data_IF_712270748033
#
_entry.id   IF_712270748033
#
_cell.length_a   1.000
_cell.length_b   1.000
_cell.length_c   1.000
_cell.angle_alpha   90.00
_cell.angle_beta   90.00
_cell.angle_gamma   90.00
#
_symmetry.space_group_name_H-M   'P 1'
#
loop_
_entity.id
_entity.type
_entity.pdbx_description
1 polymer ?
#
# COMPACT_ATOMS: atom_id res chain seq x y z
N UNK A 1 -15.54 38.52 38.12
CA UNK A 1 -15.32 37.71 38.46
C UNK A 1 -16.47 36.56 37.79
N UNK A 2 -16.68 36.88 35.95
CA UNK A 2 -17.80 36.07 35.56
C UNK A 2 -17.04 35.12 33.74
N UNK A 3 -15.89 35.48 33.65
CA UNK A 3 -15.66 34.93 32.90
C UNK A 3 -14.24 33.46 32.31
N UNK A 4 -14.91 33.12 34.09
CA UNK A 4 -14.35 31.77 34.30
C UNK A 4 -14.82 30.19 33.27
N UNK A 5 -15.89 30.41 33.21
CA UNK A 5 -16.32 29.12 32.65
C UNK A 5 -16.36 29.24 30.96
N UNK A 6 -15.71 30.55 30.86
CA UNK A 6 -16.32 30.27 28.98
C UNK A 6 -14.72 30.18 28.34
N UNK A 7 -13.46 30.63 29.17
CA UNK A 7 -12.17 30.14 28.83
C UNK A 7 -12.00 28.25 28.94
N UNK A 8 -12.65 27.88 29.89
CA UNK A 8 -12.59 26.21 30.40
C UNK A 8 -13.25 25.76 28.77
N UNK A 9 -14.30 26.37 28.89
CA UNK A 9 -14.95 25.39 27.68
C UNK A 9 -14.20 25.54 25.94
N UNK A 10 -13.53 26.62 25.76
CA UNK A 10 -12.29 27.01 24.95
C UNK A 10 -11.01 26.14 24.86
N UNK A 11 -10.79 25.72 25.97
CA UNK A 11 -9.63 25.02 26.00
C UNK A 11 -9.70 23.41 26.33
N UNK A 12 -11.39 23.15 26.77
CA UNK A 12 -11.60 22.04 26.05
C UNK A 12 -11.77 21.78 24.71
N UNK A 13 -12.77 22.57 24.36
CA UNK A 13 -13.06 22.77 22.65
C UNK A 13 -11.42 22.28 22.13
N UNK A 14 -10.76 22.91 22.29
CA UNK A 14 -9.48 23.14 21.39
C UNK A 14 -8.57 21.74 21.71
N UNK A 15 -8.60 20.95 23.08
CA UNK A 15 -8.27 19.53 23.46
C UNK A 15 -9.01 18.44 22.54
N UNK A 16 -9.99 18.71 22.28
CA UNK A 16 -11.06 17.74 21.68
C UNK A 16 -10.63 17.75 20.17
N UNK A 17 -9.97 19.26 19.45
CA UNK A 17 -9.91 19.03 17.93
C UNK A 17 -8.57 18.83 17.78
N UNK A 18 -7.38 18.94 18.99
CA UNK A 18 -6.69 18.69 18.62
C UNK A 18 -6.46 17.02 18.84
N UNK A 19 -7.20 16.04 20.03
CA UNK A 19 -7.15 14.92 20.09
C UNK A 19 -7.59 14.40 18.82
N UNK A 20 -8.64 14.99 17.85
CA UNK A 20 -9.24 13.85 16.54
C UNK A 20 -8.18 14.26 15.68
N UNK A 21 -7.13 15.56 15.23
CA UNK A 21 -6.53 15.53 14.42
C UNK A 21 -5.27 14.66 14.81
N UNK A 22 -4.47 13.87 16.07
CA UNK A 22 -3.88 12.99 16.31
C UNK A 22 -3.88 11.75 15.84
N UNK A 23 -5.49 11.14 16.35
CA UNK A 23 -5.87 10.04 15.52
C UNK A 23 -6.24 9.75 14.22
N UNK A 24 -6.12 10.77 13.73
CA UNK A 24 -6.09 10.64 11.79
C UNK A 24 -4.64 10.74 11.67
N UNK A 25 -3.73 11.08 11.90
CA UNK A 25 -2.44 10.97 11.10
C UNK A 25 -1.79 9.41 11.61
N UNK A 26 -2.25 8.96 13.18
CA UNK A 26 -1.75 7.64 13.07
C UNK A 26 -2.25 6.68 12.36
N UNK A 27 -3.69 6.49 12.03
CA UNK A 27 -4.68 6.19 10.76
C UNK A 27 -4.09 5.80 9.71
N UNK A 28 -3.21 6.94 9.33
CA UNK A 28 -2.77 6.81 7.66
C UNK A 28 -1.80 6.02 7.40
N UNK A 29 -0.19 6.11 9.00
CA UNK A 29 0.59 5.13 8.66
C UNK A 29 0.20 3.94 8.79
N UNK A 30 -0.51 3.21 9.60
CA UNK A 30 -1.09 2.24 9.74
C UNK A 30 -1.34 1.36 8.59
N UNK A 31 -2.06 2.39 7.77
CA UNK A 31 -2.55 1.69 6.57
C UNK A 31 -1.23 1.41 5.31
N UNK A 32 -0.57 2.49 5.37
CA UNK A 32 0.72 1.98 4.61
C UNK A 32 1.21 1.02 4.65
N UNK A 33 1.53 1.12 5.70
CA UNK A 33 2.30 0.08 6.01
C UNK A 33 1.76 -1.70 6.05
N UNK A 34 0.40 -1.76 6.14
CA UNK A 34 -0.77 -2.86 6.19
C UNK A 34 -0.72 -2.79 4.49
N UNK A 35 -0.76 -2.27 3.55
CA UNK A 35 -1.10 -1.87 2.45
C UNK A 35 0.53 -2.69 1.16
N UNK A 36 1.83 -1.88 2.15
CA UNK A 36 2.92 -2.14 1.54
C UNK A 36 3.05 -3.87 1.55
N UNK A 37 2.62 -4.48 3.38
CA UNK A 37 2.74 -5.78 3.15
C UNK A 37 1.96 -7.00 2.40
N UNK A 38 0.63 -6.57 2.29
CA UNK A 38 -0.45 -6.89 1.55
C UNK A 38 -0.08 -7.18 0.11
N UNK A 39 0.49 -6.10 -0.92
CA UNK A 39 1.37 -5.74 -1.80
C UNK A 39 2.56 -6.74 -2.39
N UNK A 40 3.46 -6.43 -1.06
CA UNK A 40 4.96 -7.07 -1.04
C UNK A 40 4.71 -8.80 -1.13
N UNK A 41 3.41 -9.28 -0.74
CA UNK A 41 3.37 -10.45 -0.62
C UNK A 41 2.72 -11.49 -2.04
N UNK A 42 2.16 -10.43 -2.46
CA UNK A 42 1.78 -10.50 -3.56
C UNK A 42 2.60 -10.77 -4.78
N UNK A 43 4.16 -9.82 -4.58
CA UNK A 43 4.57 -9.69 -5.44
C UNK A 43 6.16 -10.90 -5.50
N UNK A 44 6.73 -11.40 -6.12
CA UNK A 44 7.48 -12.94 -6.57
C UNK A 44 8.98 -12.02 -6.32
N UNK A 45 9.87 -12.05 -5.71
CA UNK A 45 11.41 -12.25 -6.16
C UNK A 45 12.11 -12.75 -7.00
N UNK A 46 12.33 -12.27 -7.60
CA UNK A 46 13.18 -12.99 -9.09
C UNK A 46 14.67 -13.11 -9.14
N UNK A 47 14.75 -12.81 -8.13
CA UNK A 47 16.59 -13.37 -7.47
C UNK A 47 16.50 -14.06 -6.58
N UNK A 48 15.44 -14.80 -5.61
CA UNK A 48 15.65 -15.69 -4.44
C UNK A 48 14.21 -17.30 -5.15
N UNK A 49 15.02 -17.69 -4.66
CA UNK A 49 13.83 -19.26 -5.43
C UNK A 49 12.44 -19.34 -4.09
N UNK A 50 11.40 -18.40 -5.58
CA UNK A 50 10.23 -18.64 -5.23
C UNK A 50 9.95 -17.31 -4.05
N UNK A 51 10.49 -16.46 -3.52
CA UNK A 51 10.30 -16.30 -1.77
C UNK A 51 9.40 -15.21 -2.42
N UNK A 52 8.43 -14.31 -1.83
CA UNK A 52 8.02 -13.27 -1.88
C UNK A 52 8.66 -12.01 -1.97
N UNK A 53 8.53 -11.31 -2.05
CA UNK A 53 9.09 -9.68 -1.81
C UNK A 53 8.89 -9.47 -0.64
N UNK A 54 7.85 -9.70 0.43
CA UNK A 54 7.90 -9.51 1.69
C UNK A 54 8.63 -10.54 2.74
N UNK A 55 9.15 -11.61 2.11
CA UNK A 55 10.03 -12.64 3.02
C UNK A 55 10.96 -12.21 2.67
N UNK A 56 11.81 -11.73 1.52
CA UNK A 56 13.13 -11.22 1.24
C UNK A 56 13.90 -10.03 1.47
N UNK A 57 14.84 -10.03 1.75
CA UNK A 57 16.21 -9.24 1.79
C UNK A 57 16.99 -9.22 1.20
N UNK A 58 17.06 -9.70 0.01
CA UNK A 58 17.61 -8.89 -0.99
C UNK A 58 17.24 -7.69 -1.44
N UNK A 59 19.10 -7.22 -1.96
CA UNK A 59 18.93 -5.48 -2.56
C UNK A 59 17.66 -5.33 -3.72
N UNK A 60 17.28 -6.43 -4.46
CA UNK A 60 16.15 -6.08 -5.46
C UNK A 60 15.11 -6.20 -4.65
N UNK A 61 14.23 -6.76 -3.89
CA UNK A 61 13.44 -6.57 -2.80
C UNK A 61 13.49 -5.23 -2.27
N UNK A 62 14.29 -4.80 -1.47
CA UNK A 62 14.96 -3.56 -0.87
C UNK A 62 14.08 -2.72 -1.69
N UNK A 63 14.51 -2.46 -3.05
CA UNK A 63 14.46 -1.31 -3.85
C UNK A 63 13.60 -1.75 -4.36
N UNK A 64 12.47 -2.68 -4.61
CA UNK A 64 10.98 -2.32 -4.95
C UNK A 64 10.65 -2.35 -3.65
N UNK A 65 10.58 -2.21 -2.44
CA UNK A 65 9.63 -1.94 -0.91
C UNK A 65 9.98 -0.40 -1.37
N UNK A 66 11.02 0.08 -1.61
CA UNK A 66 11.47 1.37 -1.41
C UNK A 66 10.31 2.54 -2.56
N UNK A 67 10.09 1.71 -3.37
CA UNK A 67 9.61 2.07 -5.19
C UNK A 67 8.20 2.49 -4.64
N UNK A 68 7.96 1.16 -4.23
CA UNK A 68 6.13 1.24 -3.56
C UNK A 68 5.57 1.79 -2.40
N UNK A 69 6.85 2.02 -1.38
CA UNK A 69 6.40 3.08 -0.40
C UNK A 69 6.37 4.66 -1.03
N UNK A 70 7.26 4.84 -2.07
CA UNK A 70 7.21 6.03 -2.48
C UNK A 70 5.93 6.54 -3.15
N UNK A 71 5.63 5.40 -4.02
CA UNK A 71 4.21 5.66 -4.90
C UNK A 71 2.78 5.98 -3.52
N UNK A 72 3.14 4.97 -2.75
CA UNK A 72 2.31 5.28 -1.60
C UNK A 72 1.86 6.65 -1.05
N UNK A 73 2.94 7.15 -0.78
CA UNK A 73 3.03 8.69 -0.38
C UNK A 73 2.72 9.51 -1.47
N UNK A 74 3.02 9.10 -2.63
CA UNK A 74 2.56 10.26 -4.27
C UNK A 74 0.88 10.20 -4.11
N UNK A 75 0.34 8.89 -3.29
CA UNK A 75 -1.49 9.10 -3.21
C UNK A 75 -1.68 8.17 -4.70
N UNK A 76 -0.95 7.14 -4.83
CA UNK A 76 -1.04 6.37 -6.23
C UNK A 76 -2.03 5.42 -5.21
N UNK A 77 -3.07 4.61 -6.56
CA UNK A 77 -3.83 3.50 -6.13
C UNK A 77 -2.58 1.92 -6.17
N UNK A 78 -2.76 0.93 -5.78
CA UNK A 78 -2.31 -0.38 -5.78
C UNK A 78 -2.31 -0.79 -7.06
N UNK A 79 -3.24 -0.21 -7.87
CA UNK A 79 -3.63 -1.23 -9.21
C UNK A 79 -2.60 -0.01 -9.66
N UNK A 80 -2.19 1.17 -9.94
CA UNK A 80 -1.33 1.48 -10.72
C UNK A 80 -0.19 1.04 -10.33
N UNK A 81 0.31 1.30 -9.06
CA UNK A 81 1.82 0.48 -8.98
C UNK A 81 2.04 -0.45 -9.06
N UNK A 82 1.25 -1.63 -9.31
CA UNK A 82 1.30 -3.15 -9.95
C UNK A 82 1.49 -2.96 -11.38
N UNK A 83 0.66 -2.24 -12.21
CA UNK A 83 0.76 -1.73 -13.43
C UNK A 83 2.29 -1.13 -13.91
N UNK A 84 2.78 -0.33 -12.91
CA UNK A 84 4.20 -0.03 -13.28
C UNK A 84 5.11 -1.05 -13.13
N UNK A 85 5.13 -1.97 -12.14
CA UNK A 85 6.21 -3.01 -11.57
C UNK A 85 6.09 -4.03 -12.82
N UNK A 86 4.30 -4.46 -13.48
CA UNK A 86 4.59 -5.14 -14.51
C UNK A 86 5.22 -4.69 -15.49
N UNK A 87 4.67 -3.23 -15.87
CA UNK A 87 5.59 -2.86 -16.78
C UNK A 87 7.26 -2.88 -17.34
N UNK A 88 7.39 -2.33 -15.97
CA UNK A 88 8.76 -2.67 -15.89
C UNK A 88 9.85 -4.04 -15.78
N UNK A 89 9.11 -4.31 -14.83
CA UNK A 89 9.66 -6.28 -14.83
C UNK A 89 8.97 -7.02 -15.54
N UNK A 90 8.06 -7.04 -15.92
CA UNK A 90 7.15 -8.24 -16.46
C UNK A 90 6.26 -8.45 -15.50
N UNK A 91 5.55 -9.28 -16.35
CA UNK A 91 3.96 -10.15 -15.51
C UNK A 91 4.40 -11.18 -14.45
N UNK A 92 5.58 -11.62 -14.92
CA UNK A 92 6.24 -12.79 -13.67
C UNK A 92 6.48 -12.16 -12.26
N UNK A 93 6.58 -11.15 -11.94
CA UNK A 93 6.68 -11.03 -11.18
C UNK A 93 5.73 -10.46 -10.08
N UNK A 94 4.33 -10.62 -10.69
CA UNK A 94 3.14 -11.44 -10.21
C UNK A 94 3.09 -12.77 -9.87
N UNK A 95 2.39 -12.62 -8.20
CA UNK A 95 1.69 -14.42 -7.91
C UNK A 95 0.86 -15.02 -9.01
N UNK A 96 -0.02 -14.07 -8.65
CA UNK A 96 -1.21 -14.46 -9.69
C UNK A 96 -1.52 -13.64 -10.75
N UNK A 97 -1.12 -14.37 -11.75
CA UNK A 97 -1.13 -13.55 -13.40
C UNK A 97 -2.88 -12.28 -13.28
N UNK A 98 -2.55 -11.25 -13.33
CA UNK A 98 -4.41 -10.94 -14.02
C UNK A 98 -5.03 -11.08 -14.98
N UNK A 99 -6.01 -11.18 -14.63
CA UNK A 99 -7.12 -11.62 -16.05
C UNK A 99 -7.15 -10.11 -16.62
N UNK A 100 -6.06 -10.46 -17.81
CA UNK A 100 -6.12 -9.31 -19.09
C UNK A 100 -6.77 -9.87 -19.82
N UNK A 101 -7.35 -9.21 -20.52
CA UNK A 101 -8.28 -9.36 -21.71
C UNK A 101 -7.11 -10.74 -22.85
N UNK A 102 -5.86 -9.94 -23.15
CA UNK A 102 -5.17 -11.17 -23.71
C UNK A 102 -5.51 -12.49 -23.33
N UNK A 103 -5.13 -12.52 -22.16
CA UNK A 103 -5.31 -13.90 -20.99
C UNK A 103 -6.73 -15.05 -21.07
N UNK A 104 -7.51 -13.72 -21.03
CA UNK A 104 -8.92 -14.45 -21.22
C UNK A 104 -9.14 -15.67 -22.41
N UNK A 105 -8.58 -14.83 -23.02
CA UNK A 105 -8.96 -16.31 -24.72
C UNK A 105 -8.45 -17.52 -24.15
N UNK A 106 -6.86 -17.97 -23.37
CA UNK A 106 -6.32 -18.84 -22.84
C UNK A 106 -7.08 -19.47 -21.55
N UNK A 107 -7.95 -19.09 -20.78
CA UNK A 107 -9.17 -19.73 -20.02
C UNK A 107 -10.51 -20.18 -20.39
N UNK A 108 -10.74 -19.23 -21.76
CA UNK A 108 -11.93 -19.93 -22.32
C UNK A 108 -12.22 -20.72 -22.98
N UNK A 109 -10.38 -20.76 -24.18
CA UNK A 109 -10.86 -22.33 -24.87
C UNK A 109 -10.30 -23.28 -24.55
N UNK A 110 -10.24 -23.78 -23.40
CA UNK A 110 -10.91 -25.56 -22.58
C UNK A 110 -11.93 -25.56 -22.84
N UNK A 111 -12.51 -24.93 -22.58
CA UNK A 111 -14.03 -24.63 -22.72
C UNK A 111 -14.94 -24.68 -24.08
N UNK A 112 -14.12 -24.42 -24.85
CA UNK A 112 -14.64 -24.36 -26.25
C UNK A 112 -14.15 -25.97 -26.80
#
# INVERSE_FOLDING_TARGET
MKSFPYLTKIIFSIFLIVGCISSHLLKAENNINQDLAEMTKKLRCMTCQNQSIYDSETDFAIDIKKIIIKKLNEGQDQNEIFDFLVERYGEYILFEPRLNKKNIFLWIFPFF
#
